data_IF_169375496039
#
_entry.id   IF_169375496039
#
_cell.length_a   1.000
_cell.length_b   1.000
_cell.length_c   1.000
_cell.angle_alpha   90.00
_cell.angle_beta   90.00
_cell.angle_gamma   90.00
#
_symmetry.space_group_name_H-M   'P 1'
#
loop_
_entity.id
_entity.type
_entity.pdbx_description
1 polymer ?
#
# COMPACT_ATOMS: atom_id res chain seq x y z
N UNK A 1 78.54 51.27 21.60
CA UNK A 1 77.01 51.71 21.10
C UNK A 1 76.93 51.94 19.53
N UNK A 2 76.36 50.80 19.76
CA UNK A 2 75.53 50.75 18.10
C UNK A 2 74.24 49.51 18.18
N UNK A 3 73.43 50.42 17.81
CA UNK A 3 71.78 50.07 17.78
C UNK A 3 71.79 49.20 16.32
N UNK A 4 70.82 48.58 16.63
CA UNK A 4 70.74 47.75 15.48
C UNK A 4 69.10 47.43 15.69
N UNK A 5 68.23 48.36 14.59
CA UNK A 5 67.02 48.37 14.50
C UNK A 5 66.67 46.82 14.06
N UNK A 6 65.92 46.20 14.72
CA UNK A 6 65.19 44.81 13.93
C UNK A 6 63.57 45.54 13.38
N UNK A 7 64.00 45.05 12.32
CA UNK A 7 62.20 44.84 11.18
C UNK A 7 61.79 44.13 11.67
N UNK A 8 60.18 44.41 12.20
CA UNK A 8 59.71 43.41 12.62
C UNK A 8 58.26 43.06 12.16
N UNK A 9 58.06 42.46 11.02
CA UNK A 9 57.20 42.29 9.21
C UNK A 9 55.53 41.91 9.93
N UNK A 10 54.35 42.29 10.18
CA UNK A 10 53.46 42.21 11.05
C UNK A 10 52.45 41.65 9.96
N UNK A 11 52.18 40.46 10.22
CA UNK A 11 51.22 39.53 9.25
C UNK A 11 49.79 39.87 9.48
N UNK A 12 49.56 40.36 8.63
CA UNK A 12 48.11 40.54 8.14
C UNK A 12 46.98 39.25 8.40
N UNK A 13 46.27 39.37 9.21
CA UNK A 13 45.28 38.03 9.65
C UNK A 13 44.56 38.61 8.84
N UNK A 14 44.05 36.93 8.13
CA UNK A 14 42.68 37.04 7.32
C UNK A 14 41.44 37.33 7.76
N UNK A 15 40.65 38.49 7.22
CA UNK A 15 39.55 38.82 7.67
C UNK A 15 38.69 36.93 7.86
N UNK A 16 37.76 37.13 8.57
CA UNK A 16 36.85 36.61 8.65
C UNK A 16 35.47 35.97 7.68
N UNK A 17 35.11 34.86 7.15
CA UNK A 17 34.69 34.52 6.25
C UNK A 17 33.29 35.05 6.85
N UNK A 18 32.85 36.06 5.80
CA UNK A 18 31.29 36.71 5.91
C UNK A 18 30.23 35.47 5.53
N UNK A 19 29.69 35.15 6.78
CA UNK A 19 28.46 34.08 6.97
C UNK A 19 27.41 34.73 6.38
N UNK A 20 26.78 34.19 5.48
CA UNK A 20 25.35 34.24 4.42
C UNK A 20 24.58 34.64 5.86
N UNK A 21 23.62 35.51 5.39
CA UNK A 21 22.48 36.58 5.88
C UNK A 21 21.57 35.35 6.36
N UNK A 22 21.14 34.52 7.50
CA UNK A 22 19.77 33.47 7.54
C UNK A 22 18.74 34.25 6.59
N UNK A 23 18.34 33.23 6.19
CA UNK A 23 17.28 33.79 4.98
C UNK A 23 15.57 34.38 6.08
N UNK A 24 15.12 35.15 5.67
CA UNK A 24 14.13 35.52 6.29
C UNK A 24 12.79 35.10 6.36
N UNK A 25 12.08 35.40 7.51
CA UNK A 25 10.13 34.64 7.36
C UNK A 25 9.79 34.49 6.46
N UNK A 26 9.77 36.06 5.40
CA UNK A 26 8.84 36.51 3.95
C UNK A 26 9.84 36.17 3.14
N UNK A 27 11.53 36.26 2.91
CA UNK A 27 11.96 35.51 1.80
C UNK A 27 11.34 33.86 2.06
N UNK A 28 11.22 33.60 3.59
CA UNK A 28 11.08 32.17 3.48
C UNK A 28 9.65 31.77 2.68
N UNK A 29 8.37 32.61 3.11
CA UNK A 29 7.29 32.53 2.85
C UNK A 29 7.26 32.21 0.92
N UNK A 30 8.07 33.65 0.42
CA UNK A 30 7.87 33.86 -1.15
C UNK A 30 8.36 32.55 -1.78
N UNK A 31 9.43 31.94 -1.20
CA UNK A 31 10.32 30.75 -1.46
C UNK A 31 9.38 29.72 -1.77
N UNK A 32 8.67 29.18 -0.47
CA UNK A 32 8.05 27.91 -0.25
C UNK A 32 7.30 28.17 -1.34
N UNK A 33 6.29 29.29 -1.34
CA UNK A 33 5.31 29.34 -2.18
C UNK A 33 5.55 28.92 -3.85
N UNK A 34 6.71 29.64 -4.33
CA UNK A 34 7.00 29.31 -6.11
C UNK A 34 7.63 27.71 -6.07
N UNK A 35 8.27 26.78 -4.70
CA UNK A 35 8.06 25.74 -4.72
C UNK A 35 6.70 24.94 -4.80
N UNK A 36 5.91 25.05 -4.24
CA UNK A 36 4.85 24.51 -4.03
C UNK A 36 3.93 24.76 -5.17
N UNK A 37 4.01 25.64 -5.66
CA UNK A 37 3.08 25.87 -7.23
C UNK A 37 3.61 25.48 -8.35
N UNK A 38 5.06 25.86 -8.06
CA UNK A 38 5.90 24.61 -9.36
C UNK A 38 5.54 23.39 -9.43
N UNK A 39 5.67 22.81 -7.62
CA UNK A 39 5.59 21.12 -7.71
C UNK A 39 3.64 20.98 -8.11
N UNK A 40 3.06 21.37 -7.61
CA UNK A 40 1.70 21.38 -8.11
C UNK A 40 1.61 21.43 -9.93
N UNK A 41 2.38 22.33 -10.04
CA UNK A 41 1.90 22.76 -11.39
C UNK A 41 2.81 21.17 -12.65
N UNK A 42 3.88 20.74 -12.08
CA UNK A 42 4.32 19.67 -12.85
C UNK A 42 4.46 18.44 -12.08
N UNK A 43 4.06 18.54 -11.45
CA UNK A 43 4.14 16.98 -10.31
C UNK A 43 5.78 16.36 -10.47
N UNK A 44 6.39 17.32 -10.41
CA UNK A 44 7.98 16.37 -10.04
C UNK A 44 8.38 16.86 -8.61
N UNK A 45 7.84 15.26 -8.12
CA UNK A 45 8.54 15.35 -6.51
C UNK A 45 9.87 15.44 -6.82
N UNK A 46 10.86 14.50 -7.34
CA UNK A 46 12.13 15.15 -6.80
C UNK A 46 12.63 16.68 -6.90
N UNK A 47 12.55 17.03 -8.28
CA UNK A 47 12.85 18.79 -8.44
C UNK A 47 11.97 19.60 -7.05
N UNK A 48 10.91 19.16 -6.13
CA UNK A 48 10.66 19.51 -5.13
C UNK A 48 11.06 19.41 -3.85
N UNK A 49 11.36 18.20 -3.47
CA UNK A 49 12.37 17.99 -2.61
C UNK A 49 13.25 18.27 -2.91
N UNK A 50 14.26 18.35 -3.76
CA UNK A 50 15.83 19.14 -3.68
C UNK A 50 15.66 20.65 -3.88
N UNK A 51 14.66 21.13 -4.02
CA UNK A 51 14.28 22.49 -4.33
C UNK A 51 14.38 22.91 -2.22
N UNK A 52 13.43 22.07 -1.73
CA UNK A 52 13.09 22.34 -0.03
C UNK A 52 14.75 22.06 0.52
N UNK A 53 15.54 21.20 0.01
CA UNK A 53 16.78 20.71 0.50
C UNK A 53 18.23 22.10 0.31
N UNK A 54 17.60 22.65 -0.98
CA UNK A 54 18.14 23.88 -1.09
C UNK A 54 18.08 25.44 -0.63
N UNK A 55 17.06 25.45 0.29
CA UNK A 55 16.71 26.36 1.05
C UNK A 55 18.00 26.31 2.50
N UNK A 56 18.64 25.56 2.46
CA UNK A 56 19.11 25.19 3.97
C UNK A 56 18.79 26.25 4.92
N UNK A 57 17.68 25.96 5.50
CA UNK A 57 17.04 26.70 6.86
C UNK A 57 16.25 25.61 7.47
N UNK A 58 16.78 24.91 8.23
CA UNK A 58 16.14 23.63 8.71
C UNK A 58 15.04 24.27 9.87
N UNK A 59 15.34 25.47 10.38
CA UNK A 59 14.68 26.14 11.87
C UNK A 59 13.23 26.83 11.43
N UNK A 60 13.56 26.94 9.98
CA UNK A 60 12.29 27.69 9.33
C UNK A 60 11.13 26.57 8.55
N UNK A 61 11.39 25.43 8.88
CA UNK A 61 10.77 24.19 7.63
C UNK A 61 9.06 24.33 8.27
N UNK A 62 9.25 24.40 9.22
CA UNK A 62 7.71 24.80 9.84
C UNK A 62 7.28 25.32 9.17
N UNK A 63 7.54 27.06 8.54
CA UNK A 63 6.70 27.76 7.35
C UNK A 63 6.73 27.31 6.50
N UNK A 64 7.20 26.56 5.91
CA UNK A 64 7.03 25.53 4.22
C UNK A 64 5.89 24.78 4.47
N UNK A 65 5.48 24.38 5.98
CA UNK A 65 4.29 23.48 5.84
C UNK A 65 3.55 23.96 6.15
N UNK A 66 3.09 24.98 6.69
CA UNK A 66 2.18 26.49 6.81
C UNK A 66 1.69 27.09 5.86
N UNK A 67 2.21 27.21 5.20
CA UNK A 67 2.39 27.62 3.35
C UNK A 67 1.70 26.65 2.81
N UNK A 68 2.43 25.75 2.81
CA UNK A 68 1.57 23.94 1.85
C UNK A 68 0.42 24.12 1.92
N UNK A 69 0.14 24.03 3.57
CA UNK A 69 -1.19 23.51 3.96
C UNK A 69 -2.57 24.50 3.71
N UNK A 70 -1.94 26.50 3.92
CA UNK A 70 -2.88 27.36 3.11
C UNK A 70 -2.96 27.11 2.04
N UNK A 71 -1.94 26.78 1.22
CA UNK A 71 -1.98 27.48 -0.62
C UNK A 71 -2.52 26.07 -1.16
N UNK A 72 -3.05 24.86 -0.65
CA UNK A 72 -3.78 23.45 -1.00
C UNK A 72 -4.96 23.64 -0.10
N UNK A 73 -5.63 24.53 1.04
CA UNK A 73 -6.70 24.07 1.30
C UNK A 73 -7.68 24.05 0.80
N UNK A 74 -8.07 24.69 -0.18
CA UNK A 74 -9.81 25.26 -0.81
C UNK A 74 -9.36 24.61 -2.49
N UNK A 75 -8.02 24.17 -2.91
CA UNK A 75 -7.78 23.42 -3.69
C UNK A 75 -8.19 22.41 -4.23
N UNK A 76 -8.06 21.55 -5.58
CA UNK A 76 -8.64 19.82 -5.58
C UNK A 76 -8.14 19.37 -4.40
N UNK A 77 -8.81 17.90 -4.32
CA UNK A 77 -8.36 16.51 -3.70
C UNK A 77 -7.15 16.13 -3.84
N UNK A 78 -6.82 16.26 -5.49
CA UNK A 78 -6.12 15.76 -5.63
C UNK A 78 -4.37 17.00 -5.22
N UNK A 79 -4.55 18.14 -5.24
CA UNK A 79 -3.70 19.30 -4.91
C UNK A 79 -2.99 18.69 -3.34
N UNK A 80 -4.52 18.75 -2.39
CA UNK A 80 -4.17 18.49 -1.14
C UNK A 80 -3.80 17.29 -0.78
N UNK A 81 -3.97 16.25 -1.42
CA UNK A 81 -3.01 14.98 -1.90
C UNK A 81 -1.40 14.70 -2.36
N UNK A 82 -0.99 15.60 -3.07
CA UNK A 82 -0.04 16.04 -3.82
C UNK A 82 0.97 16.86 -2.37
N UNK A 83 0.33 17.88 -1.62
CA UNK A 83 0.73 18.15 -1.19
C UNK A 83 1.29 17.56 0.43
N UNK A 84 0.25 16.59 0.70
CA UNK A 84 0.48 15.36 1.74
C UNK A 84 1.25 14.59 1.48
N UNK A 85 1.16 14.29 0.38
CA UNK A 85 2.25 13.32 -0.43
C UNK A 85 3.72 13.89 -0.25
N UNK A 86 3.89 15.01 -0.28
CA UNK A 86 5.58 16.01 -0.70
C UNK A 86 6.20 16.06 0.90
N UNK A 87 5.23 16.53 1.83
CA UNK A 87 5.52 16.36 2.85
C UNK A 87 6.16 14.96 3.63
N UNK A 88 5.05 14.13 3.66
CA UNK A 88 5.32 12.69 3.97
C UNK A 88 7.33 12.35 3.15
N UNK A 89 7.29 12.72 2.27
CA UNK A 89 8.22 12.50 1.58
C UNK A 89 9.84 13.14 1.87
N UNK A 90 9.26 14.68 2.45
CA UNK A 90 10.54 15.49 3.24
C UNK A 90 10.77 14.86 4.14
N UNK A 91 9.65 14.45 5.13
CA UNK A 91 10.01 13.39 6.19
C UNK A 91 10.96 12.01 6.46
N UNK A 92 10.79 11.56 5.35
CA UNK A 92 11.18 10.36 4.59
C UNK A 92 12.63 10.32 4.55
N UNK A 93 12.62 11.96 3.73
CA UNK A 93 14.18 11.69 3.19
C UNK A 93 14.66 12.63 4.71
N UNK A 94 14.18 12.79 5.89
CA UNK A 94 14.88 13.29 6.84
C UNK A 94 15.37 15.09 6.57
N UNK A 95 14.85 15.51 5.28
CA UNK A 95 14.68 17.49 5.28
C UNK A 95 13.81 17.74 6.11
N UNK A 96 12.77 17.62 6.42
CA UNK A 96 11.81 18.19 7.50
C UNK A 96 11.66 16.94 8.64
N UNK A 97 11.95 17.67 10.14
CA UNK A 97 12.07 17.02 11.25
C UNK A 97 10.26 16.74 11.53
N UNK A 98 9.84 15.89 12.38
CA UNK A 98 8.68 15.79 12.93
C UNK A 98 8.13 17.03 13.91
N UNK A 99 9.21 17.57 14.46
CA UNK A 99 9.08 18.73 14.94
C UNK A 99 8.08 20.02 14.10
N UNK A 100 9.14 20.21 13.14
CA UNK A 100 8.69 21.23 12.12
C UNK A 100 7.57 20.75 11.39
N UNK A 101 7.14 19.51 10.85
CA UNK A 101 5.95 18.84 10.36
C UNK A 101 4.79 19.74 11.93
N UNK A 102 5.08 19.22 12.90
CA UNK A 102 3.33 19.57 13.77
C UNK A 102 3.64 21.34 14.06
N UNK A 103 4.99 21.73 14.30
CA UNK A 103 4.86 23.36 14.45
C UNK A 103 4.15 23.93 13.28
N UNK A 104 4.55 23.79 12.09
CA UNK A 104 3.25 24.52 10.78
C UNK A 104 1.88 23.71 10.77
N UNK A 105 1.78 22.24 10.94
CA UNK A 105 0.45 22.10 11.62
C UNK A 105 -0.41 23.02 11.88
N UNK A 106 0.34 22.82 13.37
CA UNK A 106 -0.25 23.10 14.52
C UNK A 106 -0.89 24.69 14.33
N UNK A 107 -0.49 25.69 13.67
CA UNK A 107 -0.27 27.12 13.31
C UNK A 107 -1.85 27.11 11.93
N UNK A 108 -2.46 25.96 11.87
CA UNK A 108 -3.18 25.45 10.95
C UNK A 108 -4.53 25.07 11.95
N UNK A 109 -4.44 23.89 12.60
CA UNK A 109 -5.26 23.39 13.38
C UNK A 109 -6.10 24.16 14.58
N UNK A 110 -5.13 25.44 15.09
CA UNK A 110 -5.90 26.27 16.34
C UNK A 110 -6.62 26.98 15.82
N UNK A 111 -6.44 27.51 14.59
CA UNK A 111 -7.59 28.66 13.50
C UNK A 111 -8.61 27.92 13.13
N UNK A 112 -8.94 26.70 12.91
CA UNK A 112 -9.39 25.42 12.01
C UNK A 112 -10.90 25.47 11.80
N UNK A 113 -11.02 25.65 13.41
CA UNK A 113 -12.38 26.01 13.81
C UNK A 113 -13.20 27.58 13.28
N UNK A 114 -12.77 28.51 13.07
CA UNK A 114 -13.03 29.57 12.69
C UNK A 114 -13.07 29.60 11.09
N UNK A 115 -12.25 28.67 10.47
CA UNK A 115 -11.93 28.62 9.29
C UNK A 115 -13.10 27.57 8.90
N UNK A 116 -14.13 27.04 9.74
CA UNK A 116 -14.82 26.16 9.36
C UNK A 116 -16.21 27.21 8.97
N UNK A 117 -16.20 28.01 9.22
CA UNK A 117 -16.91 29.08 9.30
C UNK A 117 -17.37 29.62 7.59
N UNK A 118 -15.92 29.68 6.94
CA UNK A 118 -15.86 29.32 5.79
C UNK A 118 -15.97 28.58 4.73
N UNK A 119 -15.49 27.35 5.51
CA UNK A 119 -15.14 25.95 4.46
C UNK A 119 -15.87 24.78 5.04
N UNK A 120 -17.02 24.42 4.97
CA UNK A 120 -17.65 23.47 5.51
C UNK A 120 -16.89 22.19 5.78
N UNK A 121 -16.09 21.89 4.73
CA UNK A 121 -15.37 20.52 4.51
C UNK A 121 -14.04 20.52 5.04
N UNK A 122 -13.84 21.67 5.51
CA UNK A 122 -12.17 21.64 6.43
C UNK A 122 -11.47 20.61 7.30
N UNK A 123 -12.19 19.59 7.80
CA UNK A 123 -12.19 18.50 8.30
C UNK A 123 -11.57 17.26 7.24
N UNK A 124 -12.17 17.52 6.28
CA UNK A 124 -12.22 16.08 5.10
C UNK A 124 -10.75 17.13 4.63
N UNK A 125 -10.57 18.50 4.35
CA UNK A 125 -9.76 18.79 3.36
C UNK A 125 -7.90 18.80 4.31
N UNK A 126 -8.26 18.93 5.70
CA UNK A 126 -7.07 18.67 6.21
C UNK A 126 -6.68 17.38 6.38
N UNK A 127 -7.81 16.67 6.49
CA UNK A 127 -7.73 14.66 6.79
C UNK A 127 -7.04 14.41 5.29
N UNK A 128 -7.17 15.25 3.68
CA UNK A 128 -6.55 14.33 2.77
C UNK A 128 -5.11 14.99 2.65
N UNK A 129 -4.32 16.20 3.27
CA UNK A 129 -3.03 16.52 3.30
C UNK A 129 -2.63 15.81 4.60
N UNK A 130 -3.20 15.16 5.81
CA UNK A 130 -2.78 14.63 6.67
C UNK A 130 -2.55 13.06 6.29
N UNK A 131 -3.68 12.01 5.67
CA UNK A 131 -3.68 10.78 5.58
C UNK A 131 -2.10 9.91 4.66
N UNK A 132 -1.74 11.10 4.20
CA UNK A 132 -0.19 10.64 3.48
C UNK A 132 1.53 10.23 4.27
N UNK A 133 0.83 10.92 5.57
CA UNK A 133 2.00 11.06 6.41
C UNK A 133 1.68 9.50 7.31
N UNK A 134 0.61 8.63 7.31
CA UNK A 134 0.51 7.51 7.57
C UNK A 134 1.25 6.09 7.04
N UNK A 135 1.56 6.90 5.58
CA UNK A 135 2.23 5.71 4.52
C UNK A 135 3.61 5.34 4.99
N UNK A 136 4.35 3.99 4.49
CA UNK A 136 5.56 4.00 4.62
C UNK A 136 6.73 5.06 4.09
N UNK A 137 7.80 5.20 6.00
CA UNK A 137 8.49 6.16 5.91
C UNK A 137 7.68 7.41 6.62
N UNK A 138 6.86 7.62 6.82
CA UNK A 138 5.99 8.91 7.49
C UNK A 138 6.23 8.37 8.82
N UNK A 139 5.26 8.98 9.40
CA UNK A 139 4.84 9.16 10.95
C UNK A 139 3.93 7.81 11.80
N UNK A 140 4.50 7.14 12.87
CA UNK A 140 3.85 6.41 13.27
C UNK A 140 2.06 6.62 14.06
N UNK A 141 1.13 5.99 13.96
CA UNK A 141 -0.16 6.62 14.13
C UNK A 141 -0.29 6.96 14.98
N UNK A 142 0.02 6.31 16.24
CA UNK A 142 -0.19 6.77 17.52
C UNK A 142 0.68 8.23 17.55
N UNK A 143 1.66 8.11 17.45
CA UNK A 143 2.15 9.62 17.56
C UNK A 143 1.75 10.30 16.91
N UNK A 144 1.32 10.73 15.49
CA UNK A 144 0.73 11.50 15.00
C UNK A 144 -0.40 11.90 15.48
N UNK A 145 -1.19 10.87 15.34
CA UNK A 145 -2.72 11.15 16.25
C UNK A 145 -2.55 11.69 17.71
N UNK A 146 -1.91 11.49 18.22
CA UNK A 146 -1.76 12.10 19.19
C UNK A 146 -1.25 13.82 19.37
N UNK A 147 -0.42 14.00 18.31
CA UNK A 147 -0.05 15.41 18.24
C UNK A 147 -0.80 16.01 17.54
N UNK A 148 -1.20 15.79 16.68
CA UNK A 148 -2.40 16.41 15.94
C UNK A 148 -3.71 16.63 16.87
N UNK A 149 -4.28 15.49 18.02
CA UNK A 149 -5.21 16.05 18.72
C UNK A 149 -4.74 17.21 19.80
N UNK A 150 -3.74 17.54 19.33
CA UNK A 150 -3.18 18.91 20.89
C UNK A 150 -3.98 19.94 20.50
N UNK A 151 -3.89 20.34 19.41
CA UNK A 151 -4.27 21.97 19.08
C UNK A 151 -5.98 21.55 19.08
N UNK A 152 -6.61 20.51 19.08
CA UNK A 152 -7.94 20.59 18.96
C UNK A 152 -9.00 20.28 20.08
N UNK A 153 -8.11 19.77 21.08
CA UNK A 153 -8.79 19.52 22.36
C UNK A 153 -9.62 21.02 22.60
N UNK A 154 -9.11 21.99 22.67
CA UNK A 154 -10.01 22.95 23.30
C UNK A 154 -11.15 23.31 22.75
N UNK A 155 -11.14 22.94 21.09
CA UNK A 155 -12.66 22.99 20.57
C UNK A 155 -13.24 21.78 19.78
N UNK A 156 -13.17 20.38 20.78
CA UNK A 156 -13.42 18.95 20.90
C UNK A 156 -13.26 18.19 19.25
N UNK A 157 -12.59 18.88 18.67
CA UNK A 157 -12.57 18.63 16.99
C UNK A 157 -11.58 17.40 16.67
N UNK A 158 -10.87 16.84 17.93
CA UNK A 158 -9.54 15.73 17.39
C UNK A 158 -10.42 14.54 16.70
N UNK A 159 -11.28 14.34 17.75
CA UNK A 159 -12.18 12.85 16.71
C UNK A 159 -12.96 12.99 16.13
N UNK A 160 -13.68 14.38 15.93
CA UNK A 160 -13.94 14.20 14.03
C UNK A 160 -12.77 14.55 12.63
N UNK A 161 -11.46 15.11 13.38
CA UNK A 161 -10.74 15.39 12.24
C UNK A 161 -9.91 13.87 12.31
N UNK A 162 -9.68 12.71 13.39
CA UNK A 162 -9.03 11.62 13.02
C UNK A 162 -10.06 10.58 12.44
N UNK A 163 -11.54 10.42 12.63
CA UNK A 163 -12.37 9.40 11.83
C UNK A 163 -12.27 10.36 10.13
N UNK A 164 -12.34 11.15 9.95
CA UNK A 164 -12.11 11.83 8.31
C UNK A 164 -10.91 10.81 7.87
N UNK A 165 -9.15 11.24 9.14
CA UNK A 165 -8.21 10.14 8.28
C UNK A 165 -8.41 8.98 8.14
N UNK A 166 -9.60 8.25 9.47
CA UNK A 166 -9.32 6.76 9.09
C UNK A 166 -10.04 6.35 7.90
N UNK A 167 -11.33 7.63 7.95
CA UNK A 167 -12.13 7.32 6.35
C UNK A 167 -11.51 7.19 5.03
N UNK A 168 -10.64 8.22 4.91
CA UNK A 168 -9.69 8.04 3.77
C UNK A 168 -9.03 7.47 3.58
N UNK A 169 -8.44 6.77 5.10
CA UNK A 169 -7.32 5.54 4.50
C UNK A 169 -7.83 4.32 4.23
N UNK A 170 -9.51 3.95 4.67
CA UNK A 170 -10.12 2.83 3.93
C UNK A 170 -10.29 3.35 2.68
N UNK A 171 -9.74 4.22 1.78
CA UNK A 171 -9.81 4.11 0.73
C UNK A 171 -8.68 2.85 -0.44
N UNK A 172 -7.76 2.93 0.55
CA UNK A 172 -6.43 2.48 0.27
C UNK A 172 -6.45 1.53 1.09
N UNK A 173 -7.03 1.25 2.15
CA UNK A 173 -6.13 -0.27 3.20
C UNK A 173 -7.32 -0.88 3.67
N UNK A 174 -7.72 -1.66 4.60
CA UNK A 174 -9.26 -2.66 4.85
C UNK A 174 -9.30 -2.09 6.26
N UNK A 175 -10.62 -1.89 6.72
CA UNK A 175 -10.79 -1.76 8.29
C UNK A 175 -10.17 -2.66 8.74
N UNK A 176 -9.95 -3.90 8.64
CA UNK A 176 -8.88 -4.79 9.96
C UNK A 176 -7.33 -4.58 9.80
N UNK A 177 -6.71 -3.69 9.25
CA UNK A 177 -5.49 -3.20 8.65
C UNK A 177 -5.60 -1.66 9.45
N UNK A 178 -6.47 -1.24 9.41
CA UNK A 178 -6.68 -0.13 10.06
C UNK A 178 -6.87 -0.34 11.48
N UNK A 179 -7.59 -1.01 11.46
CA UNK A 179 -8.20 -1.13 13.49
C UNK A 179 -6.48 -2.22 13.98
N UNK A 180 -6.13 -2.99 13.50
CA UNK A 180 -4.49 -3.22 13.66
C UNK A 180 -3.59 -1.84 14.06
N UNK A 181 -3.36 -1.37 13.00
CA UNK A 181 -2.87 0.16 13.10
C UNK A 181 -3.01 0.77 14.38
N UNK A 182 -4.67 1.45 14.75
CA UNK A 182 -5.08 1.89 15.56
C UNK A 182 -4.96 1.27 17.41
N UNK A 183 -4.74 0.33 17.19
CA UNK A 183 -4.88 -1.28 18.37
C UNK A 183 -3.27 -1.21 18.76
N UNK A 184 -2.54 -1.46 17.68
CA UNK A 184 -0.84 -1.39 18.03
C UNK A 184 -0.28 -0.18 18.67
N UNK A 185 -1.12 1.10 17.88
CA UNK A 185 -0.59 2.31 18.85
C UNK A 185 -1.29 2.83 20.25
N UNK A 186 -2.15 1.83 20.43
CA UNK A 186 -2.59 1.85 21.87
C UNK A 186 -3.42 3.18 21.96
N UNK A 187 -4.03 3.59 21.27
CA UNK A 187 -5.41 4.72 20.87
C UNK A 187 -6.40 4.17 21.33
N UNK A 188 -7.17 5.10 21.76
CA UNK A 188 -8.80 5.04 22.68
C UNK A 188 -9.30 6.27 22.50
N UNK A 189 -10.55 6.00 22.08
CA UNK A 189 -11.32 7.38 21.31
C UNK A 189 -11.71 8.55 22.60
N UNK A 190 -11.54 7.62 23.87
CA UNK A 190 -11.84 8.44 24.95
C UNK A 190 -10.82 9.35 25.53
N UNK A 191 -9.10 9.15 23.98
CA UNK A 191 -8.63 10.39 24.45
C UNK A 191 -8.85 11.30 23.55
N UNK A 192 -10.11 11.37 22.95
CA UNK A 192 -9.82 12.43 21.86
C UNK A 192 -11.31 12.57 21.26
N UNK A 193 -11.82 12.45 22.32
CA UNK A 193 -13.49 13.17 22.42
C UNK A 193 -13.82 13.71 23.66
N UNK A 194 -15.08 14.35 23.83
CA UNK A 194 -15.46 15.09 25.29
C UNK A 194 -16.15 13.85 26.15
N UNK A 195 -15.93 14.05 27.46
CA UNK A 195 -16.48 13.37 28.48
C UNK A 195 -17.59 12.81 28.50
N UNK A 196 -18.99 13.72 27.47
CA UNK A 196 -20.07 13.74 27.52
C UNK A 196 -20.41 12.62 26.64
N UNK A 197 -19.54 12.48 25.54
CA UNK A 197 -19.67 12.17 24.30
C UNK A 197 -20.03 10.65 24.02
N UNK A 198 -20.62 9.41 23.64
CA UNK A 198 -20.66 8.23 23.38
C UNK A 198 -20.38 7.90 22.62
N UNK A 199 -18.74 6.81 22.79
CA UNK A 199 -17.65 6.48 21.86
C UNK A 199 -18.89 5.33 20.75
N UNK A 200 -19.46 4.54 21.48
CA UNK A 200 -20.74 3.95 20.09
C UNK A 200 -20.87 4.25 19.06
N UNK A 201 -22.03 5.55 19.91
CA UNK A 201 -22.32 6.95 19.47
C UNK A 201 -21.22 7.23 18.21
N UNK A 202 -20.69 7.44 18.21
CA UNK A 202 -19.41 8.65 17.79
C UNK A 202 -19.36 7.67 16.55
N UNK A 203 -18.76 6.96 17.04
CA UNK A 203 -18.28 6.04 15.89
C UNK A 203 -18.97 5.13 15.36
N UNK A 204 -20.34 4.96 14.86
CA UNK A 204 -20.97 4.29 14.07
C UNK A 204 -21.75 5.95 13.07
N UNK A 205 -22.26 6.68 13.61
CA UNK A 205 -22.19 7.84 13.17
C UNK A 205 -21.04 8.47 12.34
N UNK A 206 -19.84 8.29 12.73
CA UNK A 206 -18.54 8.13 11.58
C UNK A 206 -18.05 7.24 11.26
N UNK A 207 -18.46 6.28 11.07
CA UNK A 207 -18.38 4.66 9.73
C UNK A 207 -16.74 4.26 10.74
N UNK A 208 -16.53 3.77 11.57
CA UNK A 208 -15.28 3.89 11.83
C UNK A 208 -15.48 2.78 13.52
N UNK A 209 -16.25 2.09 13.22
CA UNK A 209 -16.88 1.10 14.14
C UNK A 209 -15.99 0.18 14.18
N UNK A 210 -14.99 -0.92 13.18
CA UNK A 210 -14.04 -1.17 13.49
C UNK A 210 -12.71 -0.93 13.94
N UNK A 211 -12.65 0.05 14.83
CA UNK A 211 -11.62 1.02 15.59
C UNK A 211 -11.65 0.54 17.46
N UNK A 212 -13.15 0.16 17.66
CA UNK A 212 -13.46 -0.35 18.94
C UNK A 212 -13.31 -1.56 19.00
N UNK A 213 -13.27 -2.55 18.28
CA UNK A 213 -13.33 -3.72 18.34
C UNK A 213 -14.42 -4.17 19.13
N UNK A 214 -15.79 -4.87 18.35
CA UNK A 214 -16.68 -5.31 19.05
C UNK A 214 -16.41 -7.00 19.69
N UNK A 215 -16.89 -6.91 20.83
CA UNK A 215 -17.24 -8.16 21.30
C UNK A 215 -18.20 -9.21 20.55
N UNK A 216 -18.64 -8.61 19.23
CA UNK A 216 -18.60 -9.35 18.65
C UNK A 216 -17.42 -9.77 16.97
N UNK A 217 -16.45 -10.32 17.71
CA UNK A 217 -16.29 -11.75 16.78
C UNK A 217 -17.51 -12.29 16.35
N UNK A 218 -18.21 -11.51 15.60
CA UNK A 218 -18.84 -12.65 14.30
C UNK A 218 -17.34 -12.63 13.20
N UNK A 219 -16.83 -14.29 13.95
CA UNK A 219 -15.55 -14.34 12.91
C UNK A 219 -16.19 -14.24 11.68
N UNK A 220 -15.54 -13.19 11.12
CA UNK A 220 -15.70 -13.35 9.50
C UNK A 220 -16.35 -15.04 8.67
N UNK A 221 -17.39 -15.34 8.62
CA UNK A 221 -17.87 -16.42 8.48
C UNK A 221 -16.94 -16.91 7.69
N UNK A 222 -16.46 -17.91 7.44
CA UNK A 222 -15.56 -18.75 6.74
C UNK A 222 -16.17 -18.71 5.87
N UNK A 223 -15.73 -18.07 4.46
CA UNK A 223 -16.08 -18.08 2.96
C UNK A 223 -16.26 -19.55 2.89
N UNK A 224 -17.08 -20.14 1.93
CA UNK A 224 -17.15 -21.30 1.40
C UNK A 224 -16.13 -21.43 0.65
N UNK A 225 -16.13 -22.45 -0.01
CA UNK A 225 -15.18 -22.44 -1.51
C UNK A 225 -15.49 -21.76 -2.64
N UNK A 226 -17.10 -21.63 -2.80
CA UNK A 226 -17.85 -21.05 -3.79
C UNK A 226 -17.55 -19.65 -3.79
N UNK A 227 -17.59 -18.99 -2.37
CA UNK A 227 -18.13 -17.32 -2.31
C UNK A 227 -16.05 -17.25 -2.60
N UNK A 228 -14.98 -17.89 -2.42
CA UNK A 228 -13.78 -17.43 -2.68
C UNK A 228 -13.49 -17.48 -3.98
N UNK A 229 -14.46 -18.18 -4.94
CA UNK A 229 -14.14 -18.34 -6.03
C UNK A 229 -15.16 -17.25 -6.92
N UNK A 230 -16.19 -17.08 -6.24
CA UNK A 230 -16.80 -15.92 -7.16
C UNK A 230 -16.29 -14.35 -6.77
N UNK A 231 -15.88 -14.56 -5.40
CA UNK A 231 -15.16 -13.02 -5.01
C UNK A 231 -13.64 -12.66 -6.13
N UNK A 232 -12.94 -13.78 -6.06
CA UNK A 232 -11.61 -14.04 -7.01
C UNK A 232 -11.81 -13.38 -8.27
N UNK A 233 -12.94 -14.45 -8.94
CA UNK A 233 -13.49 -13.94 -10.23
C UNK A 233 -13.93 -12.71 -10.57
N UNK A 234 -14.31 -11.99 -9.93
CA UNK A 234 -14.94 -10.70 -10.00
C UNK A 234 -13.77 -9.82 -9.56
N UNK A 235 -13.01 -10.17 -8.72
CA UNK A 235 -11.80 -9.08 -8.59
C UNK A 235 -11.07 -9.28 -9.45
N UNK A 236 -10.70 -9.98 -10.44
CA UNK A 236 -9.61 -10.59 -11.88
C UNK A 236 -10.52 -9.44 -13.48
N UNK A 237 -11.69 -9.51 -12.69
CA UNK A 237 -12.56 -9.02 -14.31
C UNK A 237 -11.82 -7.39 -14.53
N UNK A 238 -11.73 -6.67 -13.78
CA UNK A 238 -11.02 -5.25 -13.56
C UNK A 238 -9.56 -5.21 -13.67
N UNK A 239 -8.63 -6.13 -14.20
CA UNK A 239 -7.35 -6.64 -14.45
C UNK A 239 -6.47 -5.67 -13.49
N UNK A 240 -6.94 -5.96 -12.09
CA UNK A 240 -6.35 -5.49 -10.78
C UNK A 240 -5.01 -5.77 -11.31
N UNK A 241 -4.05 -4.65 -10.28
CA UNK A 241 -2.29 -4.99 -10.24
C UNK A 241 -2.39 -6.41 -9.20
N UNK A 242 -1.38 -6.69 -9.25
CA UNK A 242 -1.26 -7.91 -7.52
C UNK A 242 -1.17 -7.53 -6.43
N UNK A 243 -0.73 -6.17 -6.74
CA UNK A 243 -0.89 -5.29 -5.22
C UNK A 243 -2.62 -5.67 -4.64
N UNK A 244 -3.20 -4.63 -5.44
CA UNK A 244 -4.95 -5.03 -5.37
C UNK A 244 -5.12 -6.41 -4.89
N UNK A 245 -4.68 -7.67 -5.29
CA UNK A 245 -4.83 -8.70 -4.76
C UNK A 245 -4.64 -9.04 -3.82
N UNK A 246 -3.56 -8.95 -3.15
CA UNK A 246 -2.44 -8.92 -1.75
C UNK A 246 -3.56 -7.99 -1.02
N UNK A 247 -3.60 -7.23 -1.19
CA UNK A 247 -4.58 -6.19 -0.22
C UNK A 247 -5.80 -6.80 -0.02
N UNK A 248 -6.42 -7.48 -1.29
CA UNK A 248 -8.02 -7.81 -0.81
C UNK A 248 -7.97 -9.22 -0.52
N UNK A 249 -6.58 -10.08 -0.38
CA UNK A 249 -6.85 -11.71 0.56
C UNK A 249 -6.32 -10.91 1.56
N UNK A 250 -5.51 -10.27 2.67
CA UNK A 250 -5.12 -9.51 3.67
C UNK A 250 -5.96 -8.86 4.38
N UNK A 251 -7.33 -7.91 3.73
CA UNK A 251 -8.55 -7.15 4.02
C UNK A 251 -9.47 -8.43 3.70
N UNK A 252 -10.11 -10.00 3.75
CA UNK A 252 -10.77 -10.41 3.28
C UNK A 252 -11.12 -11.38 4.24
N UNK A 253 -9.38 -12.42 4.19
CA UNK A 253 -9.49 -13.18 4.70
C UNK A 253 -8.61 -13.70 5.63
N UNK A 254 -8.95 -14.45 6.79
CA UNK A 254 -7.83 -14.90 8.00
C UNK A 254 -7.32 -15.81 7.40
N UNK A 255 -6.12 -16.39 8.64
CA UNK A 255 -4.75 -17.08 8.38
C UNK A 255 -5.07 -18.89 7.89
N UNK A 256 -5.92 -19.14 8.22
CA UNK A 256 -6.46 -20.16 8.10
C UNK A 256 -7.11 -20.93 6.75
N UNK A 257 -7.98 -19.52 6.36
CA UNK A 257 -8.27 -19.06 4.98
C UNK A 257 -7.22 -19.29 3.84
N UNK A 258 -6.17 -18.01 4.06
CA UNK A 258 -5.45 -18.46 3.23
C UNK A 258 -4.44 -19.42 2.99
N UNK A 259 -4.39 -20.24 4.40
CA UNK A 259 -3.51 -21.86 4.09
C UNK A 259 -3.96 -22.77 3.51
N UNK A 260 -6.08 -22.22 3.71
CA UNK A 260 -6.82 -23.44 3.16
C UNK A 260 -6.54 -24.46 1.54
N UNK A 261 -6.87 -25.31 1.36
CA UNK A 261 -6.57 -25.95 -0.40
C UNK A 261 -7.43 -25.15 -0.96
N UNK A 262 -9.12 -24.89 -0.44
CA UNK A 262 -10.23 -23.99 -1.18
C UNK A 262 -9.98 -22.95 -1.39
N UNK A 263 -8.69 -21.96 -0.69
CA UNK A 263 -8.57 -20.72 -1.37
C UNK A 263 -7.58 -20.87 -2.55
N UNK A 264 -6.49 -22.06 -2.16
CA UNK A 264 -5.82 -22.29 -3.49
C UNK A 264 -6.52 -22.63 -4.51
N UNK A 265 -7.46 -23.32 -4.77
CA UNK A 265 -8.27 -23.88 -5.72
C UNK A 265 -9.23 -22.78 -6.43
N UNK A 266 -9.24 -22.06 -5.53
CA UNK A 266 -10.16 -20.88 -5.81
C UNK A 266 -9.08 -19.82 -6.97
N UNK A 267 -8.33 -19.27 -5.81
CA UNK A 267 -7.07 -18.91 -6.92
C UNK A 267 -6.50 -19.18 -7.77
N UNK A 268 -6.64 -20.17 -8.59
CA UNK A 268 -5.74 -21.04 -9.68
C UNK A 268 -7.00 -20.87 -10.60
N UNK A 269 -8.51 -21.48 -10.17
CA UNK A 269 -9.37 -21.30 -11.16
C UNK A 269 -9.72 -19.87 -11.44
N UNK A 270 -9.54 -18.87 -10.64
CA UNK A 270 -9.86 -17.41 -11.13
C UNK A 270 -8.94 -16.72 -12.10
N UNK A 271 -7.75 -16.97 -11.46
CA UNK A 271 -6.99 -16.76 -12.61
C UNK A 271 -6.76 -16.89 -13.68
N UNK A 272 -6.50 -18.91 -14.15
CA UNK A 272 -6.62 -19.35 -15.35
C UNK A 272 -7.86 -18.84 -15.97
N UNK A 273 -8.80 -18.71 -15.23
CA UNK A 273 -10.50 -18.41 -16.12
C UNK A 273 -10.47 -17.52 -17.16
N UNK A 274 -9.89 -15.94 -16.13
CA UNK A 274 -9.49 -14.91 -16.36
C UNK A 274 -8.37 -15.27 -17.67
N UNK A 275 -7.38 -15.86 -17.80
CA UNK A 275 -6.73 -15.76 -18.64
C UNK A 275 -6.78 -16.59 -20.31
N UNK A 276 -8.35 -17.43 -20.40
CA UNK A 276 -8.77 -18.35 -21.04
C UNK A 276 -9.41 -17.21 -22.55
N UNK A 277 -8.75 -17.39 -23.88
CA UNK A 277 -9.02 -16.50 -24.98
C UNK A 277 -9.88 -17.42 -25.49
N UNK A 278 -11.69 -17.48 -25.49
CA UNK A 278 -12.64 -18.12 -25.83
C UNK A 278 -12.72 -17.86 -27.51
N UNK A 279 -11.74 -18.20 -28.00
CA UNK A 279 -11.66 -18.04 -29.25
C UNK A 279 -11.27 -19.98 -29.90
N UNK A 280 -12.46 -20.04 -31.26
CA UNK A 280 -12.13 -21.65 -31.66
C UNK A 280 -10.63 -21.86 -32.07
N UNK A 281 -9.99 -22.69 -32.05
CA UNK A 281 -9.58 -23.36 -30.67
C UNK A 281 -9.20 -22.33 -29.64
N UNK A 282 -9.67 -22.72 -28.70
CA UNK A 282 -9.26 -22.25 -27.44
C UNK A 282 -7.55 -21.65 -27.11
N UNK A 283 -7.60 -20.23 -26.39
CA UNK A 283 -5.96 -20.27 -26.00
C UNK A 283 -5.85 -20.21 -24.67
N UNK A 284 -4.40 -20.24 -24.01
CA UNK A 284 -4.04 -19.20 -22.79
C UNK A 284 -3.44 -18.01 -23.36
N UNK A 285 -4.08 -16.93 -22.69
CA UNK A 285 -3.39 -15.55 -22.94
C UNK A 285 -1.66 -15.59 -21.98
N UNK A 286 -0.82 -16.08 -22.42
CA UNK A 286 0.39 -16.44 -21.57
C UNK A 286 0.95 -15.25 -20.72
N UNK A 287 0.84 -13.93 -21.21
CA UNK A 287 1.14 -12.70 -20.52
C UNK A 287 0.50 -12.44 -19.37
N UNK A 288 -0.90 -12.73 -19.16
CA UNK A 288 -1.76 -12.43 -18.00
C UNK A 288 -1.25 -13.44 -17.21
N UNK A 289 -0.84 -15.09 -17.18
CA UNK A 289 -0.23 -15.92 -16.13
C UNK A 289 0.96 -15.31 -16.17
N UNK A 290 1.87 -14.94 -16.91
CA UNK A 290 3.05 -14.34 -16.18
C UNK A 290 3.34 -13.34 -15.62
N UNK A 291 2.24 -12.29 -15.93
CA UNK A 291 2.11 -11.35 -14.46
C UNK A 291 1.65 -11.55 -13.62
N UNK A 292 0.80 -13.02 -13.79
CA UNK A 292 0.17 -13.38 -12.08
C UNK A 292 1.13 -14.51 -12.04
N UNK A 293 2.19 -14.94 -12.11
CA UNK A 293 3.31 -16.06 -11.72
C UNK A 293 3.55 -15.55 -10.54
N UNK A 294 3.78 -14.05 -9.72
CA UNK A 294 4.64 -13.82 -8.25
C UNK A 294 3.68 -14.06 -7.38
N UNK A 295 2.49 -13.91 -7.94
CA UNK A 295 1.09 -13.72 -6.87
C UNK A 295 0.76 -14.97 -6.59
N UNK A 296 0.85 -16.38 -7.60
CA UNK A 296 0.72 -17.87 -7.79
C UNK A 296 1.73 -18.20 -6.55
N UNK A 297 3.32 -18.17 -6.99
CA UNK A 297 4.09 -18.21 -6.27
C UNK A 297 3.92 -18.06 -4.94
N UNK A 298 3.27 -16.85 -4.48
CA UNK A 298 3.16 -16.45 -3.31
C UNK A 298 2.31 -17.27 -2.43
N UNK A 299 0.99 -17.99 -2.53
CA UNK A 299 0.11 -18.53 -2.17
C UNK A 299 0.35 -20.03 -2.18
N UNK A 300 0.84 -20.59 -3.19
CA UNK A 300 0.88 -22.18 -3.64
C UNK A 300 2.15 -22.72 -3.56
N UNK A 301 3.07 -22.22 -2.48
CA UNK A 301 4.35 -22.29 -2.37
C UNK A 301 3.99 -23.86 -0.99
N UNK A 302 4.25 -24.81 -1.98
CA UNK A 302 4.25 -26.22 -1.46
C UNK A 302 4.23 -27.47 -1.58
N UNK A 303 4.71 -28.37 -2.11
CA UNK A 303 3.99 -29.34 -2.89
C UNK A 303 2.77 -29.90 -2.62
N UNK A 304 1.98 -29.81 -1.77
CA UNK A 304 0.41 -30.18 -1.40
C UNK A 304 -0.21 -29.35 -1.88
N UNK A 305 0.01 -27.94 -1.82
CA UNK A 305 -0.87 -26.92 -2.59
C UNK A 305 -0.93 -26.80 -4.06
N UNK A 306 0.59 -27.13 -4.66
CA UNK A 306 0.95 -26.84 -6.26
C UNK A 306 0.02 -28.11 -6.64
N UNK A 307 -0.40 -29.37 -5.64
CA UNK A 307 -0.53 -30.14 -6.20
C UNK A 307 -2.33 -29.99 -6.27
N UNK A 308 -2.96 -29.08 -4.97
CA UNK A 308 -4.21 -28.62 -5.28
C UNK A 308 -4.45 -27.68 -6.23
N UNK A 309 -3.77 -26.88 -6.90
CA UNK A 309 -3.79 -26.01 -7.82
C UNK A 309 -4.00 -26.87 -9.57
N UNK A 310 -3.27 -27.94 -9.55
CA UNK A 310 -3.25 -28.68 -10.72
C UNK A 310 -4.66 -29.65 -10.72
N UNK A 311 -5.46 -30.42 -9.80
CA UNK A 311 -6.71 -30.45 -9.77
C UNK A 311 -8.10 -29.35 -9.42
N UNK A 312 -7.90 -27.92 -9.57
CA UNK A 312 -8.47 -26.98 -9.66
C UNK A 312 -8.41 -26.53 -11.51
N UNK A 313 -6.95 -26.75 -11.88
CA UNK A 313 -6.85 -26.53 -13.50
C UNK A 313 -7.53 -27.80 -14.03
N UNK A 314 -7.87 -29.09 -13.57
CA UNK A 314 -8.22 -29.61 -14.44
C UNK A 314 -9.67 -30.00 -14.05
N UNK A 315 -10.06 -29.29 -13.11
CA UNK A 315 -11.64 -29.32 -12.72
C UNK A 315 -12.38 -28.32 -13.61
N UNK A 316 -11.49 -26.93 -13.37
CA UNK A 316 -11.86 -25.78 -14.85
C UNK A 316 -11.73 -26.77 -16.48
N UNK A 317 -10.94 -27.36 -16.86
CA UNK A 317 -10.64 -27.88 -17.80
C UNK A 317 -11.82 -29.05 -18.36
N UNK A 318 -12.43 -29.64 -17.28
CA UNK A 318 -13.69 -30.27 -17.43
C UNK A 318 -15.05 -29.19 -17.50
N UNK A 319 -14.84 -28.03 -16.88
CA UNK A 319 -16.27 -27.18 -16.93
C UNK A 319 -16.15 -26.51 -18.36
N UNK A 320 -14.85 -26.37 -19.22
CA UNK A 320 -15.08 -25.97 -20.22
C UNK A 320 -15.02 -27.29 -21.46
N UNK A 321 -15.84 -28.17 -21.13
CA UNK A 321 -15.86 -29.64 -22.16
C UNK A 321 -14.48 -30.00 -22.76
N UNK A 322 -13.46 -29.61 -21.84
CA UNK A 322 -12.24 -30.29 -22.07
C UNK A 322 -11.68 -30.18 -23.81
N UNK A 323 -11.43 -28.85 -23.86
CA UNK A 323 -10.95 -28.34 -25.05
C UNK A 323 -9.33 -28.86 -25.46
N UNK A 324 -9.06 -28.66 -26.50
CA UNK A 324 -8.11 -30.10 -27.04
C UNK A 324 -6.94 -28.83 -27.02
N UNK A 325 -5.70 -29.31 -26.17
CA UNK A 325 -4.19 -28.39 -25.85
C UNK A 325 -4.49 -27.75 -25.04
N UNK A 326 -5.56 -26.65 -23.94
CA UNK A 326 -5.34 -25.68 -23.73
C UNK A 326 -5.06 -26.36 -22.03
N UNK A 327 -5.14 -27.57 -21.78
CA UNK A 327 -4.37 -28.14 -20.57
C UNK A 327 -3.00 -27.97 -20.58
N UNK A 328 -2.52 -28.15 -21.91
CA UNK A 328 -0.65 -28.58 -21.64
C UNK A 328 -0.48 -27.29 -21.95
N UNK A 329 -1.31 -25.92 -22.57
CA UNK A 329 -0.72 -24.60 -22.56
C UNK A 329 -0.24 -24.18 -21.18
N UNK A 330 -1.72 -24.15 -19.82
CA UNK A 330 -1.70 -24.39 -18.96
C UNK A 330 -0.50 -24.36 -18.35
N UNK A 331 0.16 -25.92 -18.23
CA UNK A 331 0.85 -26.76 -18.32
C UNK A 331 2.47 -25.81 -18.61
N UNK A 332 2.69 -25.80 -19.93
CA UNK A 332 3.74 -25.00 -20.02
C UNK A 332 3.83 -24.07 -19.18
N UNK A 333 3.43 -23.13 -19.17
CA UNK A 333 3.61 -21.90 -18.41
C UNK A 333 3.68 -21.92 -17.20
N UNK A 334 3.31 -22.51 -16.59
CA UNK A 334 3.11 -22.74 -14.79
C UNK A 334 4.34 -23.44 -14.49
N UNK A 335 5.43 -24.16 -15.77
CA UNK A 335 5.96 -24.67 -15.58
C UNK A 335 7.18 -23.51 -15.85
N UNK A 336 7.01 -23.05 -16.46
CA UNK A 336 8.00 -22.15 -17.13
C UNK A 336 8.37 -21.15 -15.89
N UNK A 337 7.21 -20.10 -15.13
CA UNK A 337 7.00 -19.49 -14.32
C UNK A 337 7.52 -19.98 -13.07
N UNK A 338 8.07 -21.23 -12.80
CA UNK A 338 8.33 -21.94 -11.28
C UNK A 338 6.91 -21.95 -10.53
N UNK A 339 6.25 -21.55 -11.25
CA UNK A 339 4.48 -21.77 -10.29
C UNK A 339 4.56 -23.16 -9.66
N UNK A 340 4.47 -24.27 -10.32
CA UNK A 340 4.25 -25.76 -10.53
C UNK A 340 5.34 -26.48 -10.75
N UNK A 341 6.44 -27.42 -9.65
CA UNK A 341 7.28 -27.93 -9.83
C UNK A 341 6.91 -28.87 -10.46
N UNK A 342 7.92 -29.42 -11.16
CA UNK A 342 8.51 -31.03 -11.74
C UNK A 342 7.46 -32.04 -10.62
N UNK A 343 7.95 -31.84 -9.47
CA UNK A 343 7.45 -33.46 -7.88
C UNK A 343 5.75 -33.22 -8.46
N UNK A 344 4.97 -31.85 -8.33
CA UNK A 344 4.28 -31.74 -8.57
C UNK A 344 3.12 -32.48 -9.49
N UNK A 345 3.60 -32.09 -10.42
CA UNK A 345 3.23 -32.83 -12.14
C UNK A 345 3.25 -34.46 -11.72
N UNK A 346 4.17 -34.98 -11.12
CA UNK A 346 4.36 -36.37 -11.27
C UNK A 346 3.32 -36.61 -10.07
N UNK A 347 3.32 -35.74 -9.06
CA UNK A 347 2.04 -36.59 -7.85
C UNK A 347 0.72 -36.09 -8.24
N UNK A 348 0.75 -35.05 -9.13
CA UNK A 348 -0.79 -35.02 -10.27
C UNK A 348 -1.08 -36.19 -10.95
N UNK A 349 -0.04 -36.51 -11.90
CA UNK A 349 -0.55 -37.38 -12.38
C UNK A 349 -0.55 -39.29 -12.42
N UNK A 350 0.56 -39.38 -11.23
CA UNK A 350 0.12 -40.77 -10.20
C UNK A 350 -1.16 -40.80 -9.40
N UNK A 351 -1.53 -39.28 -8.99
CA UNK A 351 -2.71 -39.56 -8.10
C UNK A 351 -3.59 -40.85 -8.80
N UNK A 352 -4.60 -41.42 -7.19
CA UNK A 352 -5.55 -42.04 -7.23
C UNK A 352 -6.62 -41.98 -6.03
N UNK A 353 -6.21 -40.31 -6.15
CA UNK A 353 -7.65 -39.53 -4.97
C UNK A 353 -8.99 -39.91 -6.10
N UNK A 354 -9.86 -40.49 -5.17
CA UNK A 354 -11.17 -41.00 -5.95
C UNK A 354 -12.20 -39.23 -5.56
N UNK A 355 -11.95 -38.48 -5.45
CA UNK A 355 -12.65 -37.21 -5.21
C UNK A 355 -11.99 -36.74 -6.68
N UNK A 356 -10.93 -36.93 -6.97
CA UNK A 356 -10.21 -36.13 -8.29
C UNK A 356 -10.04 -36.78 -9.55
N UNK A 357 -10.92 -37.94 -9.74
CA UNK A 357 -10.71 -38.77 -10.79
C UNK A 357 -11.51 -37.82 -11.91
N UNK A 358 -12.49 -37.39 -11.40
CA UNK A 358 -13.60 -36.73 -12.66
C UNK A 358 -12.83 -35.70 -14.20
N UNK A 359 -12.84 -36.19 -15.44
CA UNK A 359 -12.27 -35.78 -16.36
C UNK A 359 -10.23 -36.36 -16.44
N UNK A 360 -9.89 -37.07 -15.45
CA UNK A 360 -8.28 -37.18 -15.25
C UNK A 360 -7.98 -37.82 -16.72
N UNK A 361 -8.82 -39.03 -16.97
CA UNK A 361 -8.40 -39.70 -17.86
C UNK A 361 -8.26 -39.00 -19.13
N UNK A 362 -9.11 -37.81 -19.87
CA UNK A 362 -8.67 -36.90 -20.89
C UNK A 362 -7.76 -35.93 -20.59
N UNK A 363 -7.46 -35.42 -19.52
CA UNK A 363 -6.85 -34.47 -19.07
C UNK A 363 -5.10 -35.06 -18.75
N UNK A 364 -5.23 -36.58 -18.77
CA UNK A 364 -3.79 -37.21 -18.95
C UNK A 364 -3.60 -37.58 -20.42
N UNK A 365 -3.95 -37.72 -21.20
CA UNK A 365 -4.08 -37.72 -22.88
C UNK A 365 -3.77 -36.59 -23.25
N UNK A 366 -4.43 -35.72 -22.93
CA UNK A 366 -4.06 -34.20 -23.13
C UNK A 366 -2.35 -33.88 -23.00
N UNK A 367 -1.84 -34.06 -21.74
CA UNK A 367 -0.68 -34.04 -21.94
C UNK A 367 0.33 -34.96 -21.52
N UNK A 368 0.54 -35.75 -22.06
CA UNK A 368 0.96 -37.26 -22.39
C UNK A 368 2.36 -36.67 -22.74
N UNK A 369 2.63 -35.72 -23.90
CA UNK A 369 3.86 -35.06 -24.61
C UNK A 369 4.36 -34.38 -23.77
N UNK A 370 4.00 -33.72 -22.64
CA UNK A 370 4.32 -33.11 -21.63
C UNK A 370 5.27 -33.42 -20.54
N UNK A 371 4.79 -34.65 -20.24
CA UNK A 371 5.44 -35.39 -19.16
C UNK A 371 6.52 -36.53 -19.80
N UNK A 372 6.34 -36.95 -20.87
CA UNK A 372 7.35 -37.57 -22.09
C UNK A 372 8.46 -36.79 -21.99
N UNK A 373 7.99 -35.12 -22.43
CA UNK A 373 9.58 -34.11 -22.43
C UNK A 373 9.94 -34.21 -20.57
N UNK A 374 9.16 -33.75 -20.18
CA UNK A 374 9.78 -33.75 -18.56
C UNK A 374 10.97 -34.57 -17.96
N UNK A 375 9.96 -36.21 -18.45
CA UNK A 375 11.37 -37.58 -18.56
C UNK A 375 12.71 -37.35 -18.78
N UNK A 376 12.57 -36.46 -20.18
CA UNK A 376 13.28 -36.59 -21.03
C UNK A 376 14.55 -35.84 -20.56
N UNK A 377 14.06 -34.86 -19.88
CA UNK A 377 14.62 -33.49 -19.79
C UNK A 377 15.47 -33.96 -18.00
N UNK A 378 14.95 -34.56 -17.43
CA UNK A 378 15.50 -34.93 -16.11
C UNK A 378 16.91 -36.29 -16.43
N UNK A 379 16.58 -36.84 -17.50
CA UNK A 379 17.54 -37.75 -17.88
C UNK A 379 18.86 -37.18 -18.39
N UNK A 380 18.84 -36.16 -18.92
CA UNK A 380 20.02 -35.46 -19.45
C UNK A 380 20.87 -34.57 -18.59
N UNK A 381 19.86 -34.52 -17.55
CA UNK A 381 20.45 -33.09 -16.22
C UNK A 381 21.41 -34.22 -15.37
N UNK A 382 20.83 -35.53 -14.68
CA UNK A 382 21.33 -36.43 -13.74
C UNK A 382 22.68 -36.80 -15.09
N UNK A 383 22.95 -37.06 -16.07
CA UNK A 383 23.85 -37.82 -16.70
C UNK A 383 25.01 -36.63 -17.30
N UNK A 384 24.84 -35.12 -16.74
CA UNK A 384 25.65 -34.01 -16.96
C UNK A 384 26.51 -33.44 -15.93
#
# INVERSE_FOLDING_TARGET
>A
MTVIDDDDDIPHSPAPPKTKPALSEEEMEKKSSAIIEEYLHINDLKEALQCVSELQCPSLLGLFVRVGIEATLERSSMAREHMGMLLQQLIKAGTLSTQQYYKGLYEILEVAEDMAIDIPHIWLYLAEIIAPMLQEGGIPMGTLFREVAKPLQPMAKAGVLLAEILNLLSKGMSHKKIASMWLEAGLNWRDFLPEDEDVNKFVTEKTVEYTVGSETEKGAELRSPQQLREELERLLQDKPDNQRIYDWVEANLDEKQVVSSAFVRALMIAVCQAAVICEKPYKVDVEQITQRAVLLQRYLKGEEKELQALYALQSLMVQLEQPPNLLRMFFDVLYDEDVIREEAFYRWESSKDPAEQVGKGVALKSVTAFFTWLREAEDESDNS
#
